data_IF_694064728322
#
_entry.id   IF_694064728322
#
_cell.length_a   1.000
_cell.length_b   1.000
_cell.length_c   1.000
_cell.angle_alpha   90.00
_cell.angle_beta   90.00
_cell.angle_gamma   90.00
#
_symmetry.space_group_name_H-M   'P 1'
#
loop_
_entity.id
_entity.type
_entity.pdbx_description
1 polymer ?
#
# COMPACT_ATOMS: atom_id res chain seq x y z
N UNK A 1 -24.11 -16.46 -3.05
CA UNK A 1 -23.45 -15.36 -3.74
C UNK A 1 -22.62 -16.21 -5.09
N UNK A 2 -23.03 -15.52 -6.29
CA UNK A 2 -22.63 -16.13 -7.58
C UNK A 2 -20.93 -15.23 -7.44
N UNK A 3 -19.61 -16.63 -7.71
CA UNK A 3 -18.38 -15.99 -7.87
C UNK A 3 -18.49 -15.59 -8.87
N UNK A 4 -17.63 -14.55 -9.18
CA UNK A 4 -16.68 -14.00 -11.03
C UNK A 4 -16.45 -15.55 -11.19
N UNK A 5 -16.41 -15.46 -13.16
CA UNK A 5 -15.58 -16.43 -13.32
C UNK A 5 -14.03 -16.74 -12.94
N UNK A 6 -13.60 -16.14 -12.79
CA UNK A 6 -11.92 -15.82 -12.84
C UNK A 6 -11.44 -15.80 -11.55
N UNK A 7 -12.39 -15.73 -10.40
CA UNK A 7 -12.49 -15.59 -9.05
C UNK A 7 -11.83 -16.91 -8.62
N UNK A 8 -10.02 -16.53 -7.94
CA UNK A 8 -9.56 -17.61 -7.36
C UNK A 8 -10.63 -18.24 -6.51
N UNK A 9 -9.97 -20.10 -5.76
CA UNK A 9 -10.82 -20.60 -4.82
C UNK A 9 -9.53 -20.85 -3.80
N UNK A 10 -8.61 -20.80 -4.50
CA UNK A 10 -6.98 -21.32 -3.59
C UNK A 10 -5.97 -20.28 -4.37
N UNK A 11 -4.59 -20.52 -3.37
CA UNK A 11 -3.56 -19.81 -4.15
C UNK A 11 -3.77 -18.42 -4.21
N UNK A 12 -4.30 -17.34 -3.85
CA UNK A 12 -4.46 -15.66 -3.45
C UNK A 12 -3.96 -15.41 -2.21
N UNK A 13 -3.92 -14.05 -2.62
CA UNK A 13 -3.52 -13.27 -0.89
C UNK A 13 -5.02 -12.11 -0.92
N UNK A 14 -5.44 -11.93 0.33
CA UNK A 14 -6.59 -11.13 0.65
C UNK A 14 -6.07 -10.01 0.93
N UNK A 15 -6.83 -9.30 0.50
CA UNK A 15 -6.79 -7.32 0.53
C UNK A 15 -7.50 -6.72 0.70
N UNK A 16 -7.88 -5.79 1.07
CA UNK A 16 -8.10 -4.53 1.15
C UNK A 16 -8.67 -3.64 -0.29
N UNK A 17 -9.56 -3.37 -0.50
CA UNK A 17 -10.53 -2.95 -1.78
C UNK A 17 -9.72 -1.69 -1.39
N UNK A 18 -9.52 -1.22 -0.46
CA UNK A 18 -9.13 0.32 -0.11
C UNK A 18 -7.60 0.92 -0.59
N UNK A 19 -7.05 -0.58 -0.92
CA UNK A 19 -5.62 0.31 -1.46
C UNK A 19 -5.86 0.68 -2.95
N UNK A 20 -6.73 0.35 -3.81
CA UNK A 20 -6.56 0.58 -5.19
C UNK A 20 -7.50 1.33 -5.09
N UNK A 21 -8.54 1.86 -4.42
CA UNK A 21 -9.62 2.91 -4.26
C UNK A 21 -8.98 4.39 -3.65
N UNK A 22 -8.43 4.22 -2.42
CA UNK A 22 -7.83 5.15 -1.72
C UNK A 22 -6.47 5.55 -1.92
N UNK A 23 -5.72 4.36 -1.58
CA UNK A 23 -4.62 4.79 -1.36
C UNK A 23 -3.68 5.16 -2.74
N UNK A 24 -4.20 4.50 -3.83
CA UNK A 24 -3.52 4.82 -4.95
C UNK A 24 -4.12 6.60 -5.50
N UNK A 25 -4.99 6.84 -5.02
CA UNK A 25 -5.10 8.81 -4.46
C UNK A 25 -3.77 9.64 -4.17
N UNK A 26 -3.04 8.68 -3.28
CA UNK A 26 -1.92 9.26 -2.72
C UNK A 26 -0.78 9.53 -3.56
N UNK A 27 -0.11 11.21 -3.21
CA UNK A 27 0.78 11.64 -4.10
C UNK A 27 1.71 10.42 -4.70
N UNK A 28 2.42 10.22 -3.95
CA UNK A 28 3.94 9.69 -3.90
C UNK A 28 3.50 7.86 -3.50
N UNK A 29 2.35 6.98 -3.87
CA UNK A 29 1.73 5.94 -3.64
C UNK A 29 1.35 5.47 -4.56
N UNK A 30 2.00 4.25 -5.08
CA UNK A 30 2.54 3.45 -6.89
C UNK A 30 2.18 2.31 -6.70
N UNK A 31 1.83 1.40 -7.84
CA UNK A 31 0.67 0.26 -7.69
C UNK A 31 2.39 -0.63 -7.30
N UNK A 32 3.56 0.06 -7.29
CA UNK A 32 4.69 -1.31 -6.44
C UNK A 32 4.67 -1.27 -5.38
N UNK A 33 3.58 0.24 -4.32
CA UNK A 33 3.61 0.05 -3.18
C UNK A 33 2.35 -1.28 -2.86
N UNK A 34 1.58 -0.98 -3.70
CA UNK A 34 0.41 -2.15 -3.67
C UNK A 34 1.14 -3.46 -3.59
N UNK A 35 1.42 -3.70 -4.40
CA UNK A 35 2.62 -5.20 -4.62
C UNK A 35 3.36 -5.54 -3.17
N UNK A 36 4.00 -4.52 -2.94
CA UNK A 36 4.92 -4.99 -1.79
C UNK A 36 4.13 -5.21 -0.53
N UNK A 37 2.94 -4.67 -0.28
CA UNK A 37 2.00 -4.84 1.13
C UNK A 37 1.38 -6.31 0.82
N UNK A 38 0.60 -6.34 -0.65
CA UNK A 38 0.45 -7.80 -0.56
C UNK A 38 1.37 -8.71 -0.30
N UNK A 39 2.45 -9.26 -0.76
CA UNK A 39 3.69 -9.55 -0.62
C UNK A 39 4.08 -9.65 0.98
N UNK A 40 3.84 -8.85 1.72
CA UNK A 40 4.13 -8.25 3.33
C UNK A 40 2.53 -9.79 3.87
N UNK A 41 1.38 -9.13 3.35
CA UNK A 41 0.33 -9.91 3.58
C UNK A 41 0.56 -11.63 3.59
N UNK A 42 1.08 -11.88 2.43
CA UNK A 42 1.63 -13.44 2.10
C UNK A 42 2.32 -14.15 2.47
N UNK A 43 3.56 -13.56 3.19
CA UNK A 43 4.80 -13.62 3.94
C UNK A 43 4.28 -13.43 5.46
N UNK A 44 3.36 -12.99 5.62
CA UNK A 44 2.75 -12.61 7.21
C UNK A 44 2.73 -13.90 7.77
N UNK A 45 3.82 -14.04 9.02
CA UNK A 45 3.75 -15.07 10.36
C UNK A 45 3.02 -14.82 11.07
N UNK A 46 1.68 -16.21 11.38
CA UNK A 46 0.83 -15.16 12.49
C UNK A 46 1.12 -15.83 13.54
N UNK A 47 1.76 -16.64 13.80
CA UNK A 47 2.42 -17.00 15.27
C UNK A 47 3.44 -16.12 15.26
N UNK A 48 4.41 -15.44 14.66
CA UNK A 48 5.39 -14.52 15.07
C UNK A 48 4.74 -12.93 15.19
N UNK A 49 3.44 -12.86 14.45
CA UNK A 49 3.00 -11.35 14.67
C UNK A 49 3.51 -10.46 13.28
N UNK A 50 4.33 -11.30 12.27
CA UNK A 50 5.21 -10.11 11.75
C UNK A 50 5.20 -10.84 10.39
N UNK A 51 5.99 -10.14 8.97
CA UNK A 51 6.37 -11.06 8.11
C UNK A 51 8.21 -10.45 7.99
N UNK A 52 8.77 -11.18 7.87
CA UNK A 52 10.54 -11.22 7.42
C UNK A 52 10.90 -11.75 6.56
N UNK A 53 10.67 -11.54 5.10
CA UNK A 53 11.18 -11.50 4.16
C UNK A 53 12.77 -10.52 3.94
N UNK A 54 13.68 -11.06 3.45
CA UNK A 54 15.39 -10.58 2.95
C UNK A 54 14.68 -9.56 2.20
N UNK A 55 15.90 -8.89 2.04
CA UNK A 55 15.71 -7.41 1.12
C UNK A 55 15.90 -8.63 -0.39
N UNK A 56 16.64 -9.46 -0.76
CA UNK A 56 17.09 -9.99 -1.87
C UNK A 56 15.75 -11.15 -2.11
N UNK A 57 15.07 -11.50 -1.11
CA UNK A 57 13.80 -12.21 -1.34
C UNK A 57 12.77 -11.45 -2.10
N UNK A 58 12.60 -10.15 -1.61
CA UNK A 58 11.65 -9.26 -2.15
C UNK A 58 12.26 -8.58 -3.24
N UNK A 59 13.44 -8.62 -3.80
CA UNK A 59 13.85 -8.23 -4.90
C UNK A 59 13.80 -9.14 -6.11
N UNK A 60 13.74 -10.53 -5.58
CA UNK A 60 13.92 -11.83 -6.85
C UNK A 60 12.45 -11.68 -7.10
N UNK A 61 11.52 -11.92 -5.70
CA UNK A 61 9.85 -12.53 -5.85
C UNK A 61 9.21 -11.08 -6.93
N UNK A 62 9.67 -9.82 -6.22
CA UNK A 62 8.54 -8.30 -7.02
C UNK A 62 9.11 -8.25 -8.19
N UNK A 63 10.52 -8.73 -8.75
CA UNK A 63 11.32 -8.50 -9.62
C UNK A 63 11.65 -6.72 -9.08
N UNK A 64 12.14 -6.19 -8.50
CA UNK A 64 12.55 -5.03 -8.37
C UNK A 64 14.32 -5.04 -8.05
N UNK A 65 14.36 -3.84 -8.17
CA UNK A 65 16.03 -3.25 -7.69
C UNK A 65 16.42 -3.22 -6.60
N UNK A 66 17.30 -3.64 -5.99
CA UNK A 66 18.15 -3.73 -4.61
C UNK A 66 17.72 -2.51 -3.41
N UNK A 67 18.03 -1.08 -4.33
CA UNK A 67 17.20 -0.16 -3.58
C UNK A 67 15.71 0.10 -3.51
N UNK A 68 15.17 -0.78 -3.70
CA UNK A 68 13.45 -0.11 -3.99
C UNK A 68 12.69 -0.88 -2.73
N UNK A 69 13.46 -2.32 -1.97
CA UNK A 69 12.46 -2.42 -0.52
C UNK A 69 12.15 -1.61 0.33
N UNK A 70 13.45 -0.97 0.77
CA UNK A 70 13.74 -0.12 1.59
C UNK A 70 13.05 0.97 1.35
N UNK A 71 12.95 1.90 -0.25
CA UNK A 71 12.13 3.23 -0.80
C UNK A 71 10.34 2.87 -0.29
N UNK A 72 9.98 1.52 -0.97
CA UNK A 72 8.80 0.97 -0.36
C UNK A 72 8.10 1.24 0.32
N UNK A 73 9.18 0.48 1.65
CA UNK A 73 8.97 0.48 2.86
C UNK A 73 8.66 1.67 3.34
N UNK A 74 9.54 2.69 2.97
CA UNK A 74 9.05 3.65 3.53
C UNK A 74 7.78 4.56 3.62
N UNK A 75 7.37 4.56 2.44
CA UNK A 75 6.43 5.13 1.80
C UNK A 75 5.10 3.97 2.65
N UNK A 76 4.81 2.82 2.53
CA UNK A 76 4.22 1.76 3.41
C UNK A 76 4.04 2.23 4.57
N UNK A 77 5.39 2.71 5.23
CA UNK A 77 5.41 3.30 6.96
C UNK A 77 4.76 4.51 6.91
N UNK A 78 5.00 5.52 6.05
CA UNK A 78 4.42 6.69 5.83
C UNK A 78 2.62 7.01 6.00
N UNK A 79 2.07 5.93 5.35
CA UNK A 79 0.97 5.52 5.39
C UNK A 79 0.36 4.82 6.11
N UNK A 80 1.17 4.50 7.28
CA UNK A 80 0.41 3.33 8.26
C UNK A 80 0.50 2.11 8.02
N UNK A 81 0.74 1.77 6.59
CA UNK A 81 -0.14 0.28 6.54
C UNK A 81 1.38 -0.48 6.53
N UNK A 82 2.38 -0.21 7.11
CA UNK A 82 3.37 -1.21 7.88
C UNK A 82 3.98 -0.93 9.03
N UNK A 83 4.66 -1.24 10.06
CA UNK A 83 5.91 -0.79 10.61
C UNK A 83 6.79 -1.66 10.14
N UNK A 84 8.68 -1.15 10.38
CA UNK A 84 9.49 -1.85 10.53
C UNK A 84 10.90 -1.92 11.38
N UNK A 85 11.03 -2.76 11.77
CA UNK A 85 12.70 -2.79 12.67
C UNK A 85 13.52 -3.93 11.87
N UNK A 86 14.57 -3.49 12.68
CA UNK A 86 15.80 -4.71 12.51
C UNK A 86 16.13 -4.56 13.96
N UNK A 87 15.96 -6.31 14.57
CA UNK A 87 15.92 -6.68 15.72
C UNK A 87 17.57 -6.59 16.64
N UNK A 88 18.39 -6.66 15.45
CA UNK A 88 19.71 -6.48 16.04
C UNK A 88 20.73 -6.33 14.84
N UNK A 89 21.81 -5.87 14.92
CA UNK A 89 23.13 -5.61 13.44
C UNK A 89 22.88 -6.42 12.81
N UNK A 90 23.35 -6.71 11.54
CA UNK A 90 23.17 -7.96 10.95
C UNK A 90 21.83 -8.89 10.62
N UNK A 91 20.99 -7.82 11.94
CA UNK A 91 19.67 -9.14 11.30
C UNK A 91 18.90 -8.18 10.07
N UNK A 92 17.37 -9.19 9.52
CA UNK A 92 16.88 -9.29 8.91
C UNK A 92 15.62 -8.25 9.07
N UNK A 93 15.24 -7.16 8.50
CA UNK A 93 13.96 -6.31 9.02
C UNK A 93 13.06 -7.36 9.35
N UNK A 94 12.18 -7.11 10.36
CA UNK A 94 10.90 -7.63 10.28
C UNK A 94 9.98 -6.57 10.22
N UNK A 95 8.46 -6.76 9.83
CA UNK A 95 7.82 -5.75 9.03
C UNK A 95 6.45 -6.28 9.78
N UNK A 96 5.95 -5.09 10.29
CA UNK A 96 4.25 -5.20 11.02
C UNK A 96 3.22 -5.19 10.04
N UNK A 97 2.48 -6.08 9.41
CA UNK A 97 1.41 -5.49 8.44
C UNK A 97 0.51 -4.78 9.23
N UNK A 98 -0.14 -3.72 9.15
CA UNK A 98 -1.53 -3.15 9.28
C UNK A 98 -2.71 -3.47 8.05
N UNK A 99 -3.72 -2.96 9.14
CA UNK A 99 -5.03 -2.70 7.94
C UNK A 99 -5.13 -0.99 7.54
N UNK A 100 -5.66 -1.61 6.18
CA UNK A 100 -5.05 -0.08 5.50
C UNK A 100 -6.55 0.45 6.47
N UNK A 101 -6.75 1.86 6.06
CA UNK A 101 -7.52 2.55 6.02
C UNK A 101 -8.82 2.69 5.36
N UNK A 102 -10.23 2.13 5.36
CA UNK A 102 -10.93 1.49 4.75
C UNK A 102 -12.01 2.12 4.57
N UNK A 103 -12.61 3.19 5.66
CA UNK A 103 -13.62 4.92 5.60
C UNK A 103 -13.37 5.94 5.10
N UNK A 104 -13.90 6.37 3.90
CA UNK A 104 -13.40 7.40 3.35
C UNK A 104 -13.27 8.63 3.54
N UNK A 105 -13.94 9.09 4.75
CA UNK A 105 -13.75 10.37 5.73
C UNK A 105 -13.29 9.94 6.33
N UNK A 106 -12.80 8.89 7.30
CA UNK A 106 -11.48 9.20 8.23
C UNK A 106 -10.23 8.97 7.10
N UNK A 107 -10.08 8.49 5.45
CA UNK A 107 -9.33 8.53 4.98
C UNK A 107 -9.02 10.02 4.48
N UNK A 108 -9.86 10.61 4.38
CA UNK A 108 -9.54 11.82 3.86
C UNK A 108 -9.01 12.89 4.62
N UNK A 109 -9.71 12.97 6.42
CA UNK A 109 -9.01 13.68 7.57
C UNK A 109 -7.64 13.19 7.67
N UNK A 110 -7.34 12.08 7.54
CA UNK A 110 -5.97 11.59 7.81
C UNK A 110 -4.84 11.99 6.89
N UNK A 111 -5.23 11.76 5.74
CA UNK A 111 -5.29 12.32 4.36
C UNK A 111 -5.35 13.18 3.64
N UNK A 112 -5.30 14.34 3.91
CA UNK A 112 -6.12 15.40 2.90
C UNK A 112 -5.43 15.61 1.58
N UNK A 113 -4.44 15.37 1.16
CA UNK A 113 -3.48 15.46 0.09
C UNK A 113 -4.18 14.14 -1.06
N UNK A 114 -5.12 13.24 -0.53
CA UNK A 114 -5.82 12.17 -1.57
C UNK A 114 -7.06 12.95 -2.08
N UNK A 115 -7.00 13.89 -1.56
CA UNK A 115 -8.59 14.58 -2.12
C UNK A 115 -8.46 15.45 -3.23
N UNK A 116 -8.25 15.28 -4.36
CA UNK A 116 -8.66 15.43 -5.68
C UNK A 116 -9.25 16.31 -5.93
N UNK A 117 -10.18 17.11 -4.92
CA UNK A 117 -11.33 17.57 -5.20
C UNK A 117 -11.26 19.44 -4.30
N UNK A 118 -9.88 19.39 -3.73
CA UNK A 118 -9.39 20.20 -2.95
C UNK A 118 -8.46 21.02 -3.60
N UNK A 119 -7.64 20.20 -5.07
CA UNK A 119 -6.84 21.29 -5.67
C UNK A 119 -7.95 22.61 -6.18
N UNK A 120 -8.06 23.66 -5.54
CA UNK A 120 -8.39 25.27 -5.91
C UNK A 120 -9.78 24.92 -7.24
N UNK A 121 -10.85 25.01 -6.99
CA UNK A 121 -11.84 25.36 -7.67
C UNK A 121 -11.73 26.95 -8.60
N UNK A 122 -10.79 26.93 -9.59
CA UNK A 122 -11.15 27.74 -10.03
C UNK A 122 -11.99 27.45 -11.02
N UNK A 123 -13.22 27.87 -10.59
CA UNK A 123 -14.01 28.41 -11.71
C UNK A 123 -13.60 29.05 -12.86
N UNK A 124 -12.90 28.36 -13.90
CA UNK A 124 -13.02 28.30 -15.19
C UNK A 124 -14.70 29.36 -15.86
N UNK A 125 -14.59 30.96 -14.92
CA UNK A 125 -15.60 31.62 -15.70
C UNK A 125 -15.76 31.43 -17.22
N UNK A 126 -16.48 30.57 -17.88
CA UNK A 126 -16.71 30.11 -19.20
C UNK A 126 -17.49 30.86 -19.78
N UNK A 127 -18.26 32.11 -19.14
CA UNK A 127 -19.03 33.18 -19.67
C UNK A 127 -18.43 34.63 -20.26
N UNK A 128 -16.80 34.10 -20.98
CA UNK A 128 -16.28 35.20 -21.73
C UNK A 128 -16.71 34.63 -22.92
N UNK A 129 -17.41 34.08 -23.79
CA UNK A 129 -17.39 33.52 -25.12
C UNK A 129 -19.41 33.42 -25.30
N UNK A 130 -20.29 34.38 -24.62
CA UNK A 130 -21.39 34.79 -24.95
C UNK A 130 -21.86 36.11 -24.93
#
# INVERSE_FOLDING_TARGET
MTKKPFAPVDNYVEVHRALFTLYTRLPDFKAQHVLMYMYLCDKYNVQNGYAYPTQAQMCEDLGISVNMPGKLAKTLRKYGLIDYKRPALGANYVYYVKAPVTDQEEFYRKYPEANRGNSGSESEDLTGWL
#
